data_IF_018231068089
#
_entry.id   IF_018231068089
#
_cell.length_a   1.000
_cell.length_b   1.000
_cell.length_c   1.000
_cell.angle_alpha   90.00
_cell.angle_beta   90.00
_cell.angle_gamma   90.00
#
_symmetry.space_group_name_H-M   'P 1'
#
loop_
_entity.id
_entity.type
_entity.pdbx_description
1 polymer ?
#
# COMPACT_ATOMS: atom_id res chain seq x y z
N UNK A 1 -3.98 -22.34 -13.58
CA UNK A 1 -4.77 -21.35 -13.71
C UNK A 1 -3.88 -20.91 -12.35
N UNK A 2 -3.03 -20.13 -12.50
CA UNK A 2 -2.65 -19.28 -10.71
C UNK A 2 -3.60 -17.89 -11.09
N UNK A 3 -4.77 -17.95 -10.40
CA UNK A 3 -5.55 -17.03 -10.15
C UNK A 3 -4.41 -15.22 -9.57
N UNK A 4 -4.43 -14.43 -10.61
CA UNK A 4 -3.42 -13.57 -10.54
C UNK A 4 -4.19 -13.26 -9.50
N UNK A 5 -3.53 -12.97 -8.35
CA UNK A 5 -4.42 -11.73 -7.17
C UNK A 5 -3.52 -10.50 -7.06
N UNK A 6 -4.05 -9.60 -7.47
CA UNK A 6 -3.78 -8.21 -7.27
C UNK A 6 -2.70 -7.71 -6.19
N UNK A 7 -3.86 -8.11 -5.26
CA UNK A 7 -3.41 -7.90 -3.67
C UNK A 7 -1.62 -8.49 -3.50
N UNK A 8 -1.74 -9.77 -4.19
CA UNK A 8 -0.44 -10.52 -3.88
C UNK A 8 1.22 -9.68 -4.68
N UNK A 9 0.21 -9.11 -5.84
CA UNK A 9 1.54 -8.64 -6.46
C UNK A 9 2.17 -6.84 -5.49
N UNK A 10 0.81 -6.47 -4.60
CA UNK A 10 1.07 -5.42 -3.85
C UNK A 10 1.87 -5.74 -2.78
N UNK A 11 1.52 -6.59 -2.04
CA UNK A 11 2.27 -7.40 -0.81
C UNK A 11 3.94 -7.55 -1.18
N UNK A 12 3.89 -8.08 -2.71
CA UNK A 12 5.53 -8.47 -3.00
C UNK A 12 6.43 -7.00 -3.03
N UNK A 13 5.26 -6.14 -3.96
CA UNK A 13 6.25 -5.25 -3.97
C UNK A 13 6.53 -4.14 -2.57
N UNK A 14 5.65 -4.26 -1.66
CA UNK A 14 5.65 -3.62 -0.31
C UNK A 14 6.74 -4.44 -0.08
N UNK A 15 7.33 -5.48 0.19
CA UNK A 15 8.33 -6.20 0.61
C UNK A 15 9.69 -6.17 0.24
N UNK A 16 9.62 -5.88 -1.41
CA UNK A 16 10.56 -5.03 -2.16
C UNK A 16 11.42 -4.44 -1.71
N UNK A 17 10.33 -3.11 -1.35
CA UNK A 17 10.65 -2.09 -1.13
C UNK A 17 10.67 -1.90 0.68
N UNK A 18 11.08 -2.57 1.31
CA UNK A 18 10.86 -3.02 3.27
C UNK A 18 9.92 -2.31 3.47
N UNK A 19 8.53 -1.95 2.99
CA UNK A 19 7.35 -1.51 3.83
C UNK A 19 6.83 -2.21 4.60
N UNK A 20 6.84 -2.45 6.22
CA UNK A 20 6.38 -3.21 6.68
C UNK A 20 4.76 -3.11 6.96
N UNK A 21 4.39 -4.73 6.33
CA UNK A 21 2.71 -5.01 6.39
C UNK A 21 2.28 -5.24 7.91
N UNK A 22 1.49 -4.79 8.01
CA UNK A 22 0.52 -4.86 9.59
C UNK A 22 -0.27 -6.15 9.33
N UNK A 23 -1.14 -5.89 8.56
CA UNK A 23 -2.41 -7.15 8.16
C UNK A 23 -2.96 -6.70 6.69
N UNK A 24 -3.51 -7.75 6.35
CA UNK A 24 -4.12 -7.64 4.89
C UNK A 24 -5.39 -8.23 5.05
N UNK A 25 -6.61 -7.81 4.57
CA UNK A 25 -8.16 -8.20 4.52
C UNK A 25 -8.12 -8.86 3.13
N UNK A 26 -8.19 -9.33 1.78
CA UNK A 26 -8.90 -9.63 0.76
C UNK A 26 -7.93 -8.72 -0.21
N UNK A 27 -8.44 -7.53 0.06
CA UNK A 27 -8.27 -6.07 -0.72
C UNK A 27 -7.78 -4.85 -0.28
N UNK A 28 -7.78 -4.90 1.54
CA UNK A 28 -7.33 -3.70 2.02
C UNK A 28 -6.07 -4.00 2.83
N UNK A 29 -4.66 -3.65 2.71
CA UNK A 29 -3.37 -3.92 3.29
C UNK A 29 -3.50 -2.86 4.16
N UNK A 30 -3.29 -3.17 5.67
CA UNK A 30 -2.98 -2.03 6.53
C UNK A 30 -1.36 -1.79 6.77
N UNK A 31 -0.68 -1.24 7.07
CA UNK A 31 0.97 -0.80 6.85
C UNK A 31 1.47 -0.63 8.61
N UNK A 32 2.11 -0.95 8.85
CA UNK A 32 2.75 -0.65 10.36
C UNK A 32 2.75 0.28 10.55
N UNK A 33 3.11 1.34 9.64
CA UNK A 33 2.67 2.96 9.95
C UNK A 33 1.58 3.80 10.03
N UNK A 34 0.82 3.07 9.56
CA UNK A 34 -0.78 3.73 10.11
C UNK A 34 -1.48 3.89 8.88
N UNK A 35 -0.73 3.71 7.59
CA UNK A 35 -1.56 3.59 6.58
C UNK A 35 -2.17 2.22 5.86
N UNK A 36 -3.00 2.24 4.68
CA UNK A 36 -4.10 1.28 4.42
C UNK A 36 -3.88 1.83 2.94
N UNK A 37 -3.99 0.63 2.29
CA UNK A 37 -4.09 0.48 0.77
C UNK A 37 -5.41 -0.28 0.55
N UNK A 38 -6.43 0.56 -0.29
CA UNK A 38 -7.05 -0.41 -0.72
C UNK A 38 -7.02 -0.58 -2.39
N UNK A 39 -7.04 -1.78 -2.82
CA UNK A 39 -7.17 -2.52 -4.23
C UNK A 39 -8.74 -2.13 -4.48
N UNK A 40 -8.68 -0.98 -5.23
CA UNK A 40 -10.23 -0.71 -5.63
C UNK A 40 -10.21 -1.91 -7.47
N UNK A 41 -9.33 -1.05 -8.26
CA UNK A 41 -9.50 -2.21 -9.43
C UNK A 41 -8.03 -2.56 -9.72
N UNK A 42 -7.86 -3.18 -11.21
CA UNK A 42 -6.33 -3.00 -11.70
C UNK A 42 -5.95 -1.91 -11.97
N UNK A 43 -4.64 -1.88 -11.63
CA UNK A 43 -3.72 -0.63 -11.21
C UNK A 43 -4.43 0.58 -10.77
N UNK A 44 -5.10 0.09 -9.61
CA UNK A 44 -5.86 1.39 -8.95
C UNK A 44 -5.98 1.09 -7.24
N UNK A 45 -4.86 1.94 -6.82
CA UNK A 45 -4.78 1.73 -5.10
C UNK A 45 -5.56 2.85 -4.29
N UNK A 46 -5.91 2.79 -3.84
CA UNK A 46 -6.39 4.06 -2.90
C UNK A 46 -5.61 4.11 -1.79
N UNK A 47 -4.62 5.27 -0.85
CA UNK A 47 -4.19 5.13 -0.14
C UNK A 47 -5.19 5.91 0.77
N UNK A 48 -5.08 5.82 2.26
CA UNK A 48 -6.03 6.31 3.26
C UNK A 48 -5.35 5.91 4.56
N UNK A 49 -5.80 7.30 5.35
CA UNK A 49 -4.63 6.82 6.70
C UNK A 49 -6.22 7.17 7.59
N UNK A 50 -6.16 6.42 8.66
CA UNK A 50 -7.52 6.75 10.40
C UNK A 50 -8.50 7.28 8.92
N UNK A 51 -9.41 6.35 7.98
CA UNK A 51 -10.37 6.73 7.58
C UNK A 51 -10.21 8.27 6.54
N UNK A 52 -9.24 8.60 6.70
CA UNK A 52 -9.06 10.03 5.53
C UNK A 52 -8.22 9.17 4.17
N UNK A 53 -9.15 9.82 3.14
CA UNK A 53 -8.53 9.33 1.79
C UNK A 53 -7.13 10.20 1.34
N UNK A 54 -5.81 9.83 1.22
CA UNK A 54 -4.90 10.80 1.14
C UNK A 54 -5.08 10.96 -0.63
N UNK A 55 -4.87 9.85 -1.11
CA UNK A 55 -4.85 9.82 -2.68
C UNK A 55 -4.95 8.78 -3.42
N UNK A 56 -5.32 8.52 -4.32
CA UNK A 56 -5.50 7.48 -5.49
C UNK A 56 -4.17 7.06 -6.47
N UNK A 57 -3.72 5.97 -6.33
CA UNK A 57 -2.33 5.95 -7.21
C UNK A 57 -2.59 4.71 -8.26
N UNK A 58 -2.48 5.05 -9.67
CA UNK A 58 -2.66 4.04 -10.62
C UNK A 58 -1.18 3.78 -10.68
N UNK A 59 0.33 3.81 -9.86
CA UNK A 59 0.95 3.25 -9.99
C UNK A 59 1.63 2.68 -8.17
N UNK A 60 2.21 1.66 -8.43
CA UNK A 60 2.72 1.05 -7.30
C UNK A 60 3.92 1.49 -6.86
N UNK A 61 4.89 1.63 -7.92
CA UNK A 61 6.14 2.68 -7.44
C UNK A 61 6.10 3.69 -6.57
N UNK A 62 4.62 4.87 -7.30
CA UNK A 62 4.20 6.19 -7.18
C UNK A 62 3.67 5.68 -5.62
N UNK A 63 2.87 4.89 -5.23
CA UNK A 63 2.60 4.45 -4.22
C UNK A 63 3.37 4.28 -3.21
N UNK A 64 4.42 3.30 -3.13
CA UNK A 64 5.75 2.84 -2.47
C UNK A 64 6.64 3.97 -1.86
N UNK A 65 7.43 4.93 -3.08
CA UNK A 65 7.91 6.05 -2.76
C UNK A 65 6.97 6.89 -2.25
N UNK A 66 5.52 7.31 -2.04
CA UNK A 66 5.50 8.28 -1.42
C UNK A 66 5.00 7.29 0.02
N UNK A 67 4.52 6.47 0.49
CA UNK A 67 4.82 5.72 1.37
C UNK A 67 6.15 5.69 2.24
N UNK A 68 7.42 5.42 1.49
CA UNK A 68 9.15 6.10 1.85
C UNK A 68 9.03 7.26 2.17
N UNK A 69 8.45 8.16 1.66
CA UNK A 69 8.77 9.44 1.78
C UNK A 69 8.20 10.18 3.12
N UNK A 70 6.67 9.52 3.67
CA UNK A 70 6.36 10.29 4.40
C UNK A 70 6.13 9.20 5.20
N UNK A 71 6.95 7.97 5.54
CA UNK A 71 7.68 7.55 7.04
C UNK A 71 8.39 7.57 7.56
N UNK A 72 9.10 8.29 6.80
CA UNK A 72 11.01 9.18 7.44
C UNK A 72 10.49 10.16 7.89
N UNK A 73 9.26 10.31 8.71
CA UNK A 73 8.88 11.46 9.46
C UNK A 73 8.69 10.90 10.85
N UNK A 74 9.70 9.99 10.96
CA UNK A 74 9.70 9.79 13.01
C UNK A 74 11.31 9.97 12.73
N UNK A 75 12.29 10.66 12.62
CA UNK A 75 13.49 10.98 12.96
C UNK A 75 13.83 12.41 12.51
N UNK A 76 13.59 13.34 12.89
CA UNK A 76 14.17 14.88 13.64
C UNK A 76 13.92 15.58 14.42
#
# INVERSE_FOLDING_TARGET
>A
METYNETDFVLYALAEMKIPVQSHTSRHIILANGYQIEVEKRDLYRLSVDGFVISPFDDMGALCQFIQRNDVHADD
#
